data_IF_003397846108
#
_entry.id   IF_003397846108
#
_cell.length_a   1.000
_cell.length_b   1.000
_cell.length_c   1.000
_cell.angle_alpha   90.00
_cell.angle_beta   90.00
_cell.angle_gamma   90.00
#
_symmetry.space_group_name_H-M   'P 1'
#
loop_
_entity.id
_entity.type
_entity.pdbx_description
1 polymer ?
#
# COMPACT_ATOMS: atom_id res chain seq x y z
N UNK A 1 11.76 7.03 -6.71
CA UNK A 1 10.43 8.15 -6.52
C UNK A 1 10.44 8.41 -5.14
N UNK A 2 9.84 9.58 -4.51
CA UNK A 2 9.13 9.74 -3.23
C UNK A 2 7.89 9.67 -3.42
N UNK A 3 7.70 8.79 -2.44
CA UNK A 3 6.12 8.54 -2.20
C UNK A 3 5.38 9.60 -1.46
N UNK A 4 3.98 10.51 -2.22
CA UNK A 4 3.48 11.68 -1.85
C UNK A 4 3.24 11.62 -0.26
N UNK A 5 3.37 10.99 0.25
CA UNK A 5 2.74 10.91 1.85
C UNK A 5 4.22 9.67 2.35
N UNK A 6 4.30 9.86 3.80
CA UNK A 6 4.75 9.12 4.84
C UNK A 6 4.01 7.76 5.09
N UNK A 7 4.52 6.59 4.90
CA UNK A 7 4.24 5.15 5.67
C UNK A 7 3.65 5.64 6.90
N UNK A 8 5.16 5.86 7.88
CA UNK A 8 4.80 6.22 9.45
C UNK A 8 3.24 7.33 9.68
N UNK A 9 3.34 8.27 8.81
CA UNK A 9 2.10 9.48 9.30
C UNK A 9 0.86 8.71 8.85
N UNK A 10 0.95 8.08 7.68
CA UNK A 10 -0.65 6.90 7.15
C UNK A 10 -0.89 6.46 8.16
N UNK A 11 0.36 5.76 9.18
CA UNK A 11 -0.55 4.43 10.09
C UNK A 11 -0.62 5.55 11.16
N UNK A 12 -0.75 6.74 11.50
CA UNK A 12 -0.96 7.47 12.52
C UNK A 12 -2.67 7.94 12.25
N UNK A 13 -2.76 8.76 10.81
CA UNK A 13 -3.88 8.97 10.53
C UNK A 13 -5.13 7.87 10.56
N UNK A 14 -4.72 6.68 10.31
CA UNK A 14 -5.84 5.13 9.94
C UNK A 14 -6.02 4.89 11.34
N UNK A 15 -4.87 4.89 11.77
CA UNK A 15 -4.95 4.62 13.73
C UNK A 15 -6.22 5.80 14.71
N UNK A 16 -5.55 6.55 14.10
CA UNK A 16 -6.75 7.71 14.33
C UNK A 16 -8.26 7.64 14.12
N UNK A 17 -8.26 7.56 12.84
CA UNK A 17 -9.44 7.82 12.15
C UNK A 17 -10.39 6.39 12.75
N UNK A 18 -9.45 5.21 13.21
CA UNK A 18 -10.37 4.08 14.14
C UNK A 18 -10.82 4.39 15.07
N UNK A 19 -9.78 5.01 16.13
CA UNK A 19 -10.31 5.52 17.30
C UNK A 19 -11.67 6.54 17.28
N UNK A 20 -11.52 6.98 16.51
CA UNK A 20 -12.98 7.99 16.23
C UNK A 20 -13.82 7.87 15.24
N UNK A 21 -14.01 5.85 15.03
CA UNK A 21 -14.82 5.46 14.61
C UNK A 21 -15.50 5.86 13.41
N UNK A 22 -13.93 6.36 12.64
CA UNK A 22 -14.96 6.68 11.20
C UNK A 22 -14.71 5.72 10.18
N UNK A 23 -13.57 4.78 10.49
CA UNK A 23 -13.17 3.59 9.63
C UNK A 23 -12.60 2.47 10.63
N UNK A 24 -13.50 1.40 10.21
CA UNK A 24 -13.12 -0.03 10.64
C UNK A 24 -12.05 -0.94 9.37
N UNK A 25 -11.50 -1.47 10.08
CA UNK A 25 -10.70 -2.71 9.44
C UNK A 25 -10.66 -4.43 10.10
N UNK A 26 -10.83 -5.21 9.54
CA UNK A 26 -10.24 -6.76 10.20
C UNK A 26 -9.19 -7.18 10.12
N UNK A 27 -8.52 -6.79 9.42
CA UNK A 27 -7.21 -7.23 8.91
C UNK A 27 -6.01 -6.39 10.14
N UNK A 28 -5.10 -6.86 10.13
CA UNK A 28 -4.23 -6.32 11.47
C UNK A 28 -3.47 -4.49 10.91
N UNK A 29 -3.14 -4.01 11.24
CA UNK A 29 -2.76 -2.46 10.90
C UNK A 29 -1.82 -2.22 9.85
N UNK A 30 -1.11 -2.76 9.89
CA UNK A 30 0.22 -3.40 8.97
C UNK A 30 0.19 -3.43 7.73
N UNK A 31 -0.89 -4.61 7.87
CA UNK A 31 -1.09 -4.69 6.02
C UNK A 31 -2.04 -3.92 5.29
N UNK A 32 -3.16 -3.09 6.09
CA UNK A 32 -4.21 -1.90 5.79
C UNK A 32 -3.05 -0.62 5.78
N UNK A 33 -2.15 -0.37 6.45
CA UNK A 33 -1.29 0.57 6.02
C UNK A 33 -0.80 0.42 4.68
N UNK A 34 -0.55 -0.86 4.68
CA UNK A 34 0.65 -0.93 3.11
C UNK A 34 -0.38 -1.18 2.08
N UNK A 35 -1.54 -1.73 2.27
CA UNK A 35 -2.45 -1.62 0.87
C UNK A 35 -2.67 -0.06 0.90
N UNK A 36 -3.11 0.51 1.82
CA UNK A 36 -3.72 2.33 1.13
C UNK A 36 -2.48 2.99 0.94
N UNK A 37 -1.50 2.57 1.49
CA UNK A 37 -0.15 3.33 1.21
C UNK A 37 0.21 2.96 -0.64
N UNK A 38 0.23 1.93 -0.44
CA UNK A 38 0.56 1.72 -2.27
C UNK A 38 -0.49 1.90 -3.32
N UNK A 39 -2.02 1.97 -3.00
CA UNK A 39 -3.41 2.35 -3.72
C UNK A 39 -2.42 4.11 -4.01
N UNK A 40 -2.43 5.02 -2.51
CA UNK A 40 -2.08 6.34 -3.32
C UNK A 40 -0.87 6.55 -3.68
N UNK A 41 0.16 5.65 -3.71
CA UNK A 41 1.13 5.62 -4.95
C UNK A 41 0.86 5.20 -6.11
N UNK A 42 -0.19 4.39 -6.45
CA UNK A 42 -0.72 3.82 -7.50
C UNK A 42 -1.04 5.05 -8.17
N UNK A 43 -2.57 5.53 -7.37
CA UNK A 43 -3.04 6.97 -8.05
C UNK A 43 -2.58 8.15 -8.55
N UNK A 44 -1.10 8.93 -7.17
CA UNK A 44 -0.65 9.44 -7.67
C UNK A 44 0.40 9.24 -8.58
N UNK A 45 0.24 7.84 -9.72
CA UNK A 45 1.36 8.10 -10.70
C UNK A 45 0.57 7.97 -12.28
N UNK A 46 -0.93 8.42 -11.97
CA UNK A 46 -1.83 8.43 -13.17
C UNK A 46 -2.33 7.13 -14.04
N UNK A 47 -2.45 6.46 -12.83
CA UNK A 47 -3.01 5.01 -12.88
C UNK A 47 -2.03 3.90 -13.29
N UNK A 48 -0.83 3.87 -13.91
CA UNK A 48 0.14 3.28 -14.34
C UNK A 48 0.72 2.62 -13.67
N UNK A 49 0.16 1.22 -13.43
CA UNK A 49 0.76 0.50 -13.07
C UNK A 49 2.56 0.63 -12.89
N UNK A 50 3.00 0.47 -11.22
CA UNK A 50 4.16 0.14 -11.18
C UNK A 50 5.03 -1.09 -11.73
N UNK A 51 5.44 -1.24 -13.27
CA UNK A 51 5.91 -2.24 -13.36
C UNK A 51 6.42 -3.11 -12.36
N UNK A 52 5.62 -4.16 -11.58
CA UNK A 52 6.48 -5.21 -10.76
C UNK A 52 7.14 -5.83 -11.76
N UNK A 53 8.90 -6.14 -11.32
CA UNK A 53 9.31 -6.99 -12.22
C UNK A 53 8.94 -8.21 -12.25
N UNK A 54 8.01 -8.51 -13.22
CA UNK A 54 7.48 -10.25 -13.22
C UNK A 54 8.56 -11.22 -12.86
N UNK A 55 8.86 -11.73 -11.44
CA UNK A 55 9.53 -12.84 -11.50
C UNK A 55 9.58 -13.77 -12.41
N UNK A 56 10.50 -13.26 -13.61
CA UNK A 56 10.83 -14.41 -14.23
C UNK A 56 11.13 -15.85 -13.81
N UNK A 57 9.87 -16.34 -13.68
CA UNK A 57 9.74 -17.89 -13.57
C UNK A 57 10.89 -18.67 -14.19
N UNK A 58 11.76 -19.15 -14.39
CA UNK A 58 12.97 -19.65 -15.47
C UNK A 58 12.36 -20.76 -15.86
N UNK A 59 12.39 -21.24 -16.80
CA UNK A 59 11.52 -22.45 -17.39
C UNK A 59 12.46 -23.96 -16.65
N UNK A 60 11.76 -24.90 -15.67
CA UNK A 60 12.86 -25.81 -15.28
C UNK A 60 12.92 -26.50 -16.77
N UNK A 61 14.31 -26.75 -16.86
CA UNK A 61 15.14 -27.48 -17.52
C UNK A 61 14.63 -29.10 -17.75
N UNK A 62 14.53 -29.38 -18.94
CA UNK A 62 13.99 -31.15 -19.05
C UNK A 62 15.41 -31.51 -19.10
#
# INVERSE_FOLDING_TARGET
MRKPVSKHALRRALEQAREEGLVTWSEPAGTVVDHVWHLISREALDGKPERTPARRRAPAAA
#
